data_IF_921387532237
#
_entry.id   IF_921387532237
#
_cell.length_a   1.000
_cell.length_b   1.000
_cell.length_c   1.000
_cell.angle_alpha   90.00
_cell.angle_beta   90.00
_cell.angle_gamma   90.00
#
_symmetry.space_group_name_H-M   'P 1'
#
loop_
_entity.id
_entity.type
_entity.pdbx_description
1 polymer ?
#
# COMPACT_ATOMS: atom_id res chain seq x y z
N UNK A 1 -5.13 5.46 4.93
CA UNK A 1 -4.12 5.63 6.41
C UNK A 1 -3.07 5.44 6.35
N UNK A 2 -1.81 5.60 6.90
CA UNK A 2 -0.30 6.38 6.30
C UNK A 2 0.27 5.39 7.74
N UNK A 3 0.83 4.53 7.02
CA UNK A 3 1.97 3.79 8.48
C UNK A 3 3.29 3.77 7.87
N UNK A 4 4.17 3.58 9.15
CA UNK A 4 5.62 4.08 9.38
C UNK A 4 5.77 3.18 10.46
N UNK A 5 6.90 2.91 9.88
CA UNK A 5 7.90 1.54 10.94
C UNK A 5 8.91 1.92 11.10
N UNK A 6 9.64 1.35 11.73
CA UNK A 6 11.32 1.20 12.37
C UNK A 6 11.94 -0.56 12.81
N UNK A 7 12.21 -1.14 11.57
CA UNK A 7 12.85 -2.56 11.73
C UNK A 7 14.25 -2.70 12.01
N UNK A 8 14.81 -4.00 12.03
CA UNK A 8 15.75 -4.16 12.24
C UNK A 8 15.96 -5.96 11.41
N UNK A 9 16.06 -6.10 10.27
CA UNK A 9 15.33 -6.90 9.79
C UNK A 9 14.18 -7.66 10.28
N UNK A 10 13.83 -8.87 10.35
CA UNK A 10 12.08 -9.10 10.73
C UNK A 10 11.68 -8.54 12.16
N UNK A 11 12.84 -7.90 13.11
CA UNK A 11 12.17 -7.48 14.32
C UNK A 11 11.39 -5.68 13.87
N UNK A 12 10.14 -5.85 14.85
CA UNK A 12 9.38 -4.54 14.40
C UNK A 12 10.21 -3.83 15.75
N UNK A 13 10.67 -2.54 15.86
CA UNK A 13 11.89 -1.98 16.54
C UNK A 13 10.33 -0.72 16.79
N UNK A 14 9.24 -0.11 16.13
CA UNK A 14 8.41 0.69 16.43
C UNK A 14 7.33 0.67 15.08
N UNK A 15 6.53 1.22 15.19
CA UNK A 15 5.56 1.11 14.13
C UNK A 15 4.47 2.45 14.54
N UNK A 16 3.58 2.69 13.57
CA UNK A 16 2.80 3.78 13.99
C UNK A 16 1.70 3.44 12.90
N UNK A 17 0.41 3.80 13.24
CA UNK A 17 -0.76 4.03 12.00
C UNK A 17 -1.43 5.12 12.18
N UNK A 18 -1.73 6.17 11.00
CA UNK A 18 -2.51 7.33 11.28
C UNK A 18 -3.72 7.39 10.36
N UNK A 19 -5.22 7.07 10.89
CA UNK A 19 -6.01 7.08 10.42
C UNK A 19 -6.46 8.87 9.91
N UNK A 20 -7.11 9.03 8.74
CA UNK A 20 -6.76 10.96 8.56
C UNK A 20 -6.86 11.11 7.33
N UNK A 21 -7.48 12.56 6.72
CA UNK A 21 -7.06 13.70 5.87
C UNK A 21 -5.61 13.90 5.24
N UNK A 22 -4.75 14.53 6.83
CA UNK A 22 -3.57 15.14 6.82
C UNK A 22 -2.62 13.81 6.82
N UNK A 23 -2.41 13.55 4.65
CA UNK A 23 -1.11 12.79 4.20
C UNK A 23 -0.50 13.99 3.57
N UNK A 24 0.42 14.91 4.36
CA UNK A 24 1.30 15.90 3.86
C UNK A 24 2.91 15.08 4.05
N UNK A 25 3.65 15.61 3.60
CA UNK A 25 5.13 15.06 3.57
C UNK A 25 5.83 15.27 5.11
N UNK A 26 5.16 16.71 5.74
CA UNK A 26 5.29 16.79 7.58
C UNK A 26 4.83 16.02 8.21
N UNK A 27 3.40 15.53 8.50
CA UNK A 27 3.07 13.87 8.67
C UNK A 27 3.62 13.37 8.78
N UNK A 28 4.38 12.34 7.67
CA UNK A 28 4.96 11.28 7.77
C UNK A 28 6.69 11.34 8.47
N UNK A 29 7.22 12.29 7.85
CA UNK A 29 8.64 13.05 8.37
C UNK A 29 8.57 12.99 10.28
N UNK A 30 7.11 13.59 10.74
CA UNK A 30 6.99 13.60 11.82
C UNK A 30 6.84 12.54 12.74
N UNK A 31 5.64 11.15 12.26
CA UNK A 31 5.56 9.95 12.30
C UNK A 31 7.17 9.51 12.69
N UNK A 32 7.70 9.30 11.26
CA UNK A 32 9.26 8.73 11.51
C UNK A 32 10.15 9.43 12.86
N UNK A 33 10.25 10.51 12.63
CA UNK A 33 10.93 11.61 13.77
C UNK A 33 10.56 10.92 15.36
N UNK A 34 9.26 10.65 15.05
CA UNK A 34 8.83 10.36 16.64
C UNK A 34 9.03 9.07 16.91
N UNK A 35 9.29 7.75 16.27
CA UNK A 35 9.49 6.34 16.58
C UNK A 35 10.30 6.45 16.13
N UNK A 36 11.79 7.20 15.37
CA UNK A 36 13.04 7.10 16.13
C UNK A 36 13.29 7.36 17.32
N UNK A 37 12.96 8.79 17.69
CA UNK A 37 13.30 9.00 19.65
C UNK A 37 12.43 7.88 20.48
N UNK A 38 11.44 7.27 19.58
CA UNK A 38 10.98 6.39 20.52
C UNK A 38 11.88 4.81 21.32
N UNK A 39 12.27 4.81 20.04
CA UNK A 39 13.26 3.56 20.19
C UNK A 39 14.89 3.63 20.35
N UNK A 40 15.36 4.93 20.40
CA UNK A 40 16.68 6.16 20.29
C UNK A 40 17.45 5.48 19.10
N UNK A 41 16.90 5.23 18.22
CA UNK A 41 17.15 4.97 16.60
C UNK A 41 18.10 6.16 16.19
N UNK A 42 18.98 6.68 15.67
CA UNK A 42 19.75 7.85 15.01
C UNK A 42 19.80 7.55 13.53
N UNK A 43 19.55 8.99 13.24
CA UNK A 43 19.54 8.94 11.44
C UNK A 43 20.80 7.76 10.57
N UNK A 44 21.83 7.61 11.77
CA UNK A 44 22.97 7.16 10.69
C UNK A 44 22.57 5.72 11.00
N UNK A 45 21.74 5.72 11.95
CA UNK A 45 21.81 3.95 12.29
C UNK A 45 20.40 3.19 10.59
N UNK A 46 20.17 4.43 9.81
CA UNK A 46 19.02 3.95 9.16
C UNK A 46 20.38 3.33 7.87
N UNK A 47 20.15 2.27 7.58
CA UNK A 47 20.35 1.52 6.16
C UNK A 47 20.22 1.90 4.96
N UNK A 48 18.88 1.73 4.70
CA UNK A 48 17.32 1.31 4.13
C UNK A 48 16.42 2.10 4.22
N UNK A 49 15.78 2.64 3.18
CA UNK A 49 14.12 3.06 3.23
C UNK A 49 13.24 1.98 2.13
N UNK A 50 12.35 1.51 2.95
CA UNK A 50 11.22 0.74 2.00
C UNK A 50 10.03 1.82 1.95
N UNK A 51 9.81 2.23 0.91
CA UNK A 51 8.25 2.86 0.17
C UNK A 51 6.91 2.30 -0.10
N UNK A 52 5.73 1.91 0.08
CA UNK A 52 4.61 2.07 -0.95
C UNK A 52 4.60 2.32 -1.80
N UNK A 53 4.96 1.94 -3.29
CA UNK A 53 4.40 2.80 -4.15
C UNK A 53 2.96 2.60 -4.98
N UNK A 54 2.30 1.68 -4.37
CA UNK A 54 0.96 1.43 -4.72
C UNK A 54 0.40 0.29 -5.10
N UNK A 55 -1.08 -0.10 -5.69
CA UNK A 55 -2.03 0.73 -6.16
C UNK A 55 -2.64 1.75 -4.82
N UNK A 56 -3.13 2.80 -4.73
CA UNK A 56 -3.13 3.82 -4.27
C UNK A 56 -3.87 5.18 -4.61
N UNK A 57 -4.03 5.95 -4.02
CA UNK A 57 -4.29 7.19 -4.03
C UNK A 57 -3.07 8.25 -4.89
N UNK A 58 -3.40 8.40 -5.37
CA UNK A 58 -2.41 9.29 -7.13
C UNK A 58 -1.52 10.05 -5.92
N UNK A 59 -2.20 11.19 -5.17
CA UNK A 59 -1.45 12.25 -4.69
C UNK A 59 -0.97 11.48 -3.40
N UNK A 60 -1.28 10.55 -2.58
CA UNK A 60 -0.97 10.35 -1.47
C UNK A 60 0.33 9.20 -1.87
N UNK A 61 0.65 8.54 -2.87
CA UNK A 61 1.80 7.69 -3.56
C UNK A 61 2.63 8.82 -3.79
N UNK A 62 2.58 10.15 -4.58
CA UNK A 62 3.58 10.85 -5.08
C UNK A 62 4.01 11.08 -3.96
N UNK A 63 3.31 11.77 -2.71
CA UNK A 63 4.06 12.58 -1.73
C UNK A 63 4.78 11.43 -0.69
N UNK A 64 4.33 9.95 -0.58
CA UNK A 64 4.86 8.99 -0.13
C UNK A 64 5.98 8.62 -0.86
N UNK A 65 6.63 8.24 -1.94
CA UNK A 65 7.46 8.28 -2.74
C UNK A 65 8.51 9.70 -2.85
N UNK A 66 8.01 10.90 -2.84
CA UNK A 66 9.02 11.63 -2.85
C UNK A 66 10.10 12.23 -1.62
N UNK A 67 8.77 12.08 -0.35
CA UNK A 67 9.23 11.93 1.09
C UNK A 67 10.19 10.85 0.94
N UNK A 68 9.82 9.55 0.79
CA UNK A 68 10.60 8.64 0.80
C UNK A 68 12.56 8.64 0.22
N UNK A 69 12.75 8.75 -1.29
CA UNK A 69 13.56 9.62 -1.76
C UNK A 69 14.70 10.65 -1.01
N UNK A 70 13.42 11.59 -0.49
CA UNK A 70 14.18 13.24 -0.29
C UNK A 70 15.07 12.66 1.31
N UNK A 71 14.39 11.68 2.05
CA UNK A 71 14.82 11.25 3.25
C UNK A 71 16.38 10.19 2.80
N UNK A 72 16.23 9.32 1.97
CA UNK A 72 17.00 8.19 1.69
C UNK A 72 18.37 9.41 0.81
N UNK A 73 17.82 10.25 0.50
CA UNK A 73 19.02 11.00 0.01
C UNK A 73 20.22 11.87 0.96
N UNK A 74 18.82 12.83 1.90
CA UNK A 74 19.57 13.18 2.79
C UNK A 74 20.54 12.22 3.86
N UNK A 75 20.04 10.80 3.99
CA UNK A 75 20.73 9.89 4.80
C UNK A 75 22.09 9.29 3.98
N UNK A 76 21.95 9.25 2.61
CA UNK A 76 22.97 8.28 1.73
C UNK A 76 22.28 7.05 1.67
N UNK A 77 21.45 6.38 1.75
CA UNK A 77 21.04 5.22 2.54
C UNK A 77 20.01 4.63 1.05
N UNK A 78 19.97 3.35 -0.15
CA UNK A 78 19.19 2.85 -0.84
C UNK A 78 17.72 3.46 0.13
N UNK A 79 17.27 3.61 -1.59
CA UNK A 79 15.60 3.76 -1.18
C UNK A 79 15.04 2.27 -2.46
N UNK A 80 13.80 1.54 -1.94
CA UNK A 80 13.04 0.73 -2.77
C UNK A 80 12.01 0.61 -2.87
N UNK A 81 11.06 0.32 -3.33
CA UNK A 81 9.30 0.25 -3.53
C UNK A 81 9.18 -0.99 -3.59
N UNK A 82 7.83 -0.89 -2.69
CA UNK A 82 7.04 -2.58 -2.65
C UNK A 82 5.77 -2.18 -2.76
N UNK A 83 4.85 -2.87 -3.50
CA UNK A 83 3.56 -2.99 -4.19
C UNK A 83 2.61 -2.85 -3.04
N UNK A 84 1.68 -1.94 -2.45
CA UNK A 84 0.34 -1.96 -1.39
C UNK A 84 0.07 -2.89 -1.20
N UNK A 85 -0.52 -4.00 -2.81
CA UNK A 85 -1.04 -5.25 -2.70
C UNK A 85 0.08 -6.05 -2.02
N UNK A 86 0.74 -6.16 -2.89
CA UNK A 86 1.91 -7.16 -1.54
C UNK A 86 1.73 -7.00 -0.59
N UNK A 87 1.92 -5.95 -0.15
CA UNK A 87 2.22 -5.80 1.81
C UNK A 87 1.12 -6.00 2.19
N UNK A 88 -0.38 -6.06 1.52
CA UNK A 88 -1.49 -6.60 2.05
C UNK A 88 -1.15 -8.23 1.75
N UNK A 89 -1.05 -8.94 1.42
CA UNK A 89 -0.85 -9.99 0.90
C UNK A 89 0.04 -10.60 2.07
N UNK A 90 1.14 -10.12 3.04
CA UNK A 90 1.52 -10.36 4.09
C UNK A 90 0.88 -10.53 5.01
N UNK A 91 -0.72 -10.08 5.26
CA UNK A 91 -1.52 -10.65 6.35
C UNK A 91 -1.63 -12.06 7.26
N UNK A 92 -1.73 -12.43 8.19
CA UNK A 92 -2.41 -13.63 7.91
C UNK A 92 -3.61 -14.18 7.54
N UNK A 93 -3.49 -15.32 6.74
CA UNK A 93 -4.36 -16.24 5.69
C UNK A 93 -4.98 -14.72 4.78
N UNK A 94 -4.35 -14.25 4.40
CA UNK A 94 -4.75 -13.23 3.40
C UNK A 94 -4.94 -13.96 2.18
N UNK A 95 -5.87 -13.82 1.46
CA UNK A 95 -5.65 -15.30 -0.12
C UNK A 95 -5.50 -13.49 -1.21
N UNK A 96 -6.67 -13.05 -1.08
CA UNK A 96 -6.39 -12.09 -2.42
C UNK A 96 -6.39 -10.08 -1.18
N UNK A 97 -5.31 -9.57 -1.51
CA UNK A 97 -5.90 -7.71 -1.56
C UNK A 97 -6.31 -7.43 -2.36
N UNK A 98 -7.54 -5.88 -1.74
CA UNK A 98 -7.91 -5.46 -2.63
C UNK A 98 -8.15 -4.28 -2.09
N UNK A 99 -8.16 -3.37 -3.13
CA UNK A 99 -8.03 -1.10 -2.62
C UNK A 99 -8.86 -0.88 -3.43
N UNK A 100 -9.60 0.49 -2.85
CA UNK A 100 -10.77 0.83 -3.65
C UNK A 100 -9.70 1.56 -4.99
N UNK A 101 -10.08 1.38 -5.93
CA UNK A 101 -10.02 2.14 -7.02
C UNK A 101 -10.67 3.04 -7.58
N UNK A 102 -11.71 3.78 -6.43
CA UNK A 102 -13.06 4.37 -6.95
C UNK A 102 -13.62 4.18 -8.30
N UNK A 103 -15.00 4.85 -8.43
CA UNK A 103 -15.63 4.36 -9.79
C UNK A 103 -16.53 3.11 -9.51
N UNK A 104 -16.71 2.28 -8.65
CA UNK A 104 -17.25 0.74 -8.29
C UNK A 104 -16.43 -0.20 -8.56
N UNK A 105 -15.16 0.43 -8.67
CA UNK A 105 -13.77 -0.67 -9.18
C UNK A 105 -12.64 -1.03 -7.61
N UNK A 106 -12.26 -2.00 -7.58
CA UNK A 106 -11.14 -2.28 -7.02
C UNK A 106 -9.47 -2.52 -7.60
N UNK A 107 -8.44 -2.21 -7.08
CA UNK A 107 -7.34 -2.91 -7.61
C UNK A 107 -7.23 -3.86 -6.46
N UNK A 108 -6.64 -5.39 -7.31
CA UNK A 108 -6.68 -6.32 -6.62
C UNK A 108 -5.69 -7.36 -7.03
N UNK A 109 -5.04 -8.20 -6.45
CA UNK A 109 -4.17 -9.73 -6.70
C UNK A 109 -4.10 -10.24 -5.60
N UNK A 110 -4.30 -11.45 -6.18
CA UNK A 110 -3.48 -13.11 -4.93
C UNK A 110 -3.86 -14.40 -5.75
N UNK A 111 -4.19 -15.37 -4.72
CA UNK A 111 -4.85 -16.66 -4.93
C UNK A 111 -5.48 -16.53 -6.46
N UNK A 112 -5.19 -17.20 -7.73
CA UNK A 112 -6.27 -16.90 -8.92
C UNK A 112 -6.47 -15.55 -9.27
N UNK A 113 -5.95 -14.43 -8.70
CA UNK A 113 -6.53 -13.15 -9.29
C UNK A 113 -5.06 -12.38 -9.46
N UNK A 114 -5.21 -12.14 -11.25
CA UNK A 114 -4.06 -11.37 -11.70
C UNK A 114 -3.78 -9.66 -10.86
N UNK A 115 -2.81 -9.04 -10.95
CA UNK A 115 -2.94 -7.98 -10.50
C UNK A 115 -3.81 -6.94 -11.64
N UNK A 116 -4.90 -6.46 -11.49
CA UNK A 116 -5.88 -5.64 -12.19
C UNK A 116 -6.82 -4.56 -11.99
N UNK A 117 -7.76 -3.68 -12.57
CA UNK A 117 -8.52 -3.60 -11.99
C UNK A 117 -10.19 -4.20 -12.03
N UNK A 118 -10.66 -4.41 -10.84
CA UNK A 118 -12.26 -5.27 -11.02
C UNK A 118 -13.10 -4.50 -10.80
N UNK A 119 -14.75 -4.72 -11.48
CA UNK A 119 -16.18 -4.90 -10.72
C UNK A 119 -15.64 -5.56 -9.65
N UNK A 120 -16.18 -5.53 -8.41
CA UNK A 120 -16.41 -6.69 -7.61
C UNK A 120 -17.04 -8.05 -7.77
N UNK A 121 -18.14 -7.71 -8.47
CA UNK A 121 -18.43 -9.01 -9.35
C UNK A 121 -17.57 -9.89 -10.03
N UNK A 122 -16.70 -9.47 -10.61
CA UNK A 122 -15.52 -9.64 -11.73
C UNK A 122 -14.62 -10.22 -10.52
N UNK A 123 -14.08 -9.66 -9.63
CA UNK A 123 -13.03 -10.29 -8.72
C UNK A 123 -13.72 -11.64 -7.94
N UNK A 124 -15.10 -11.51 -7.65
CA UNK A 124 -15.81 -12.17 -7.19
C UNK A 124 -15.58 -13.79 -7.96
N UNK A 125 -15.78 -13.64 -8.96
CA UNK A 125 -15.83 -14.77 -10.30
C UNK A 125 -14.20 -15.50 -10.38
N UNK A 126 -13.21 -14.71 -9.80
CA UNK A 126 -12.09 -14.86 -9.84
C UNK A 126 -11.25 -15.64 -9.02
N UNK A 127 -11.46 -14.93 -8.21
CA UNK A 127 -10.91 -15.62 -6.79
C UNK A 127 -11.78 -16.85 -6.33
N UNK A 128 -10.85 -17.61 -5.52
CA UNK A 128 -10.77 -18.66 -5.30
C UNK A 128 -12.41 -18.94 -4.07
N UNK A 129 -13.26 -19.70 -3.84
CA UNK A 129 -14.41 -20.02 -3.39
C UNK A 129 -14.08 -20.07 -1.66
N UNK A 130 -14.37 -18.94 -0.73
CA UNK A 130 -14.12 -18.95 0.56
C UNK A 130 -13.08 -18.16 0.90
N UNK A 131 -11.72 -17.39 0.08
CA UNK A 131 -11.16 -16.58 -0.11
C UNK A 131 -11.01 -15.86 0.72
N UNK A 132 -9.87 -15.49 1.72
CA UNK A 132 -10.41 -13.96 1.86
C UNK A 132 -9.64 -12.92 1.47
N UNK A 133 -10.13 -11.91 2.15
CA UNK A 133 -10.01 -10.89 0.73
C UNK A 133 -9.86 -9.75 1.75
N UNK A 134 -9.20 -8.64 1.72
CA UNK A 134 -8.45 -7.98 2.67
C UNK A 134 -8.00 -6.74 1.97
N UNK A 135 -8.08 -5.63 2.41
CA UNK A 135 -7.92 -4.04 2.48
C UNK A 135 -8.83 -3.18 2.41
N UNK A 136 -8.99 -1.60 2.29
CA UNK A 136 -10.13 -0.48 1.99
C UNK A 136 -10.98 -1.59 1.09
N UNK A 137 -10.71 -1.70 0.10
CA UNK A 137 -11.81 -2.07 -1.20
C UNK A 137 -12.95 -3.33 -1.00
N UNK A 138 -12.11 -4.42 -0.24
CA UNK A 138 -12.90 -5.36 0.53
C UNK A 138 -13.95 -4.43 1.64
N UNK A 139 -13.68 -4.23 2.40
CA UNK A 139 -14.15 -3.36 3.09
C UNK A 139 -15.32 -2.26 2.64
N UNK A 140 -15.21 -1.64 1.77
CA UNK A 140 -16.40 -0.45 0.67
C UNK A 140 -17.40 -1.63 -0.01
N UNK A 141 -16.97 -2.62 -0.61
CA UNK A 141 -17.75 -3.51 -1.82
C UNK A 141 -18.15 -4.69 -1.26
N UNK A 142 -18.04 -4.77 0.48
CA UNK A 142 -18.46 -5.90 0.80
C UNK A 142 -19.41 -7.01 0.37
N UNK A 143 -20.77 -6.08 -0.04
CA UNK A 143 -22.13 -6.73 -0.05
C UNK A 143 -21.44 -7.34 -1.75
N UNK A 144 -20.78 -6.82 -2.70
CA UNK A 144 -20.29 -7.48 -3.73
C UNK A 144 -19.49 -8.80 -3.59
N UNK A 145 -19.07 -9.23 -2.57
CA UNK A 145 -18.44 -10.08 -2.30
C UNK A 145 -18.30 -11.05 -1.52
N UNK A 146 -20.04 -11.29 -1.17
CA UNK A 146 -21.22 -12.31 -0.23
C UNK A 146 -20.35 -13.68 -1.01
N UNK A 147 -20.21 -14.59 0.30
CA UNK A 147 -19.23 -15.86 0.36
C UNK A 147 -18.17 -15.83 0.38
N UNK A 148 -17.21 -14.84 0.00
CA UNK A 148 -15.85 -14.45 0.62
C UNK A 148 -15.90 -14.21 2.18
N UNK A 149 -14.68 -14.80 2.78
CA UNK A 149 -14.06 -14.37 3.86
C UNK A 149 -13.91 -12.88 3.78
N UNK A 150 -14.58 -11.92 4.58
CA UNK A 150 -14.07 -10.10 4.66
C UNK A 150 -13.99 -10.15 5.72
N UNK A 151 -12.61 -9.76 6.47
CA UNK A 151 -12.36 -9.83 7.75
C UNK A 151 -13.34 -8.34 8.56
N UNK A 152 -14.02 -8.54 9.75
CA UNK A 152 -14.18 -6.88 10.00
C UNK A 152 -13.50 -5.95 10.27
N UNK A 153 -14.74 -5.02 9.85
CA UNK A 153 -13.99 -3.38 9.87
C UNK A 153 -12.79 -3.15 10.58
N UNK A 154 -12.56 -3.57 11.62
CA UNK A 154 -11.89 -3.25 12.85
C UNK A 154 -10.46 -3.93 12.40
N UNK A 155 -10.35 -5.11 11.66
CA UNK A 155 -9.57 -5.45 11.38
C UNK A 155 -8.06 -5.32 11.38
N UNK A 156 -6.88 -5.86 11.87
CA UNK A 156 -5.45 -5.50 11.22
C UNK A 156 -5.29 -5.29 9.65
N UNK A 157 -5.72 -6.14 8.99
CA UNK A 157 -5.74 -6.91 7.86
C UNK A 157 -5.95 -6.19 6.94
N UNK A 158 -7.08 -5.49 7.07
CA UNK A 158 -6.78 -4.04 6.27
C UNK A 158 -6.19 -3.04 5.74
N UNK A 159 -4.94 -3.14 7.14
CA UNK A 159 -3.94 -1.94 6.32
C UNK A 159 -2.89 -2.63 5.91
N UNK A 160 -2.22 -1.91 5.41
CA UNK A 160 -1.13 -2.12 4.71
C UNK A 160 -0.09 -1.59 5.01
N UNK A 161 0.02 -2.23 6.39
CA UNK A 161 1.08 -2.03 7.40
C UNK A 161 2.96 -1.78 6.68
N UNK A 162 3.26 -0.75 7.25
CA UNK A 162 5.09 -0.52 6.83
C UNK A 162 5.95 -1.80 7.03
N UNK A 163 5.95 -2.62 8.59
CA UNK A 163 6.44 -3.51 8.75
C UNK A 163 6.62 -4.41 7.56
N UNK A 164 4.96 -5.12 6.91
CA UNK A 164 4.81 -5.88 5.89
C UNK A 164 5.61 -5.52 4.56
N UNK A 165 6.10 -4.23 4.46
CA UNK A 165 6.62 -3.92 3.22
C UNK A 165 8.27 -3.69 3.36
N UNK A 166 8.61 -3.57 5.07
CA UNK A 166 9.90 -4.01 5.39
C UNK A 166 10.45 -5.58 5.05
N UNK A 167 9.53 -6.40 5.45
CA UNK A 167 9.70 -7.72 5.19
C UNK A 167 10.00 -8.44 3.30
N UNK A 168 9.23 -7.23 2.64
CA UNK A 168 9.72 -7.45 1.34
C UNK A 168 11.03 -6.58 0.65
N UNK A 169 11.14 -6.18 1.63
CA UNK A 169 12.75 -5.44 0.83
C UNK A 169 13.91 -6.47 -0.20
N UNK A 170 13.72 -7.64 0.56
CA UNK A 170 14.67 -8.22 -0.35
C UNK A 170 14.04 -8.23 -2.03
N UNK A 171 13.03 -8.48 -2.16
CA UNK A 171 12.18 -8.77 -3.27
C UNK A 171 11.89 -7.13 -3.95
N UNK A 172 12.05 -6.19 -3.02
CA UNK A 172 12.07 -4.78 -3.75
C UNK A 172 12.47 -3.76 -4.74
N UNK A 173 11.32 -3.75 -5.52
CA UNK A 173 11.51 -2.71 -6.66
C UNK A 173 12.43 -1.48 -6.92
N UNK A 174 12.38 -0.39 -7.59
CA UNK A 174 12.30 0.80 -7.89
C UNK A 174 11.04 1.21 -7.02
N UNK A 175 11.46 2.91 -6.61
CA UNK A 175 10.71 3.39 -6.07
C UNK A 175 9.55 4.21 -6.51
N UNK A 176 9.40 4.01 -7.54
CA UNK A 176 8.12 4.63 -8.67
C UNK A 176 6.46 4.02 -8.64
N UNK A 177 6.35 5.07 -8.05
CA UNK A 177 4.31 4.78 -8.41
C UNK A 177 4.08 3.68 -9.56
N UNK A 178 3.34 2.41 -9.08
CA UNK A 178 3.03 1.94 -9.82
C UNK A 178 1.21 2.38 -10.09
N UNK A 179 1.30 2.43 -11.19
CA UNK A 179 -0.08 2.31 -11.77
C UNK A 179 -0.59 1.42 -12.57
N UNK A 180 -1.47 1.10 -12.14
CA UNK A 180 -2.62 -0.01 -12.31
C UNK A 180 -3.16 0.59 -13.63
N UNK A 181 -4.02 1.73 -13.35
CA UNK A 181 -4.84 2.21 -14.19
C UNK A 181 -3.98 3.68 -15.10
N UNK A 182 -4.07 3.94 -16.27
CA UNK A 182 -3.54 5.44 -16.64
C UNK A 182 -3.88 6.26 -15.93
N UNK A 183 -3.85 7.05 -15.70
CA UNK A 183 -4.42 8.50 -15.22
C UNK A 183 -5.38 9.13 -16.05
N UNK A 184 -6.43 9.41 -15.32
CA UNK A 184 -7.35 10.05 -15.98
C UNK A 184 -7.63 11.43 -17.07
N UNK A 185 -6.07 11.67 -16.89
CA UNK A 185 -5.57 12.94 -18.03
C UNK A 185 -4.90 12.51 -19.39
N UNK A 186 -4.61 11.48 -19.43
CA UNK A 186 -4.17 10.46 -20.51
C UNK A 186 -5.55 9.56 -21.19
N UNK A 187 -5.98 9.25 -20.84
CA UNK A 187 -7.72 8.73 -21.19
C UNK A 187 -8.58 10.00 -21.66
N UNK A 188 -8.22 11.59 -21.00
CA UNK A 188 -9.24 12.84 -21.99
C UNK A 188 -8.70 12.70 -23.08
N UNK A 189 -7.23 12.59 -23.18
CA UNK A 189 -6.02 13.37 -23.81
C UNK A 189 -6.53 12.35 -25.44
N UNK A 190 -6.36 10.97 -24.90
CA UNK A 190 -6.53 10.01 -25.56
C UNK A 190 -8.03 9.78 -26.87
N UNK A 191 -8.55 10.55 -25.87
CA UNK A 191 -10.52 10.30 -26.41
C UNK A 191 -10.19 11.96 -26.91
N UNK A 192 -9.42 13.17 -27.19
CA UNK A 192 -9.52 14.18 -28.08
C UNK A 192 -9.10 14.01 -29.29
N UNK A 193 -8.01 12.55 -29.12
CA UNK A 193 -6.94 12.37 -30.53
C UNK A 193 -7.60 11.71 -31.48
N UNK A 194 -8.32 11.10 -30.99
CA UNK A 194 -9.49 10.41 -31.95
C UNK A 194 -10.37 11.31 -33.00
N UNK A 195 -10.06 10.95 -34.63
CA UNK A 195 -10.56 11.77 -35.61
C UNK A 195 -12.39 11.57 -36.01
#
# INVERSE_FOLDING_TARGET
>A
VTTACLSRGDEVLAESATRGRSTGAQRVLGDVHHLMRTVRVEPSDVEAIVVGIGPGTFTGLRIGVATARSLAFALRVPVRGVGTLDALLQGDGVDVACVDARRGEVFATGAGVPLGAYAPEELAALAPPGARIAGDGALRYRDGLAGFDVPADTSTLHVPWARHHARLLPAAGEPEPLYVRSPDAARVLAGRAAP
#
